data_IF_031105433962
#
_entry.id   IF_031105433962
#
_cell.length_a   1.000
_cell.length_b   1.000
_cell.length_c   1.000
_cell.angle_alpha   90.00
_cell.angle_beta   90.00
_cell.angle_gamma   90.00
#
_symmetry.space_group_name_H-M   'P 1'
#
loop_
_entity.id
_entity.type
_entity.pdbx_description
1 polymer ?
#
# COMPACT_ATOMS: atom_id res chain seq x y z
N UNK A 1 -0.34 22.75 11.62
CA UNK A 1 -0.98 21.44 12.66
C UNK A 1 0.18 20.74 12.84
N UNK A 2 0.12 20.36 13.63
CA UNK A 2 1.55 19.37 13.82
C UNK A 2 1.42 17.86 14.14
N UNK A 3 1.84 17.61 13.28
CA UNK A 3 1.90 15.93 13.07
C UNK A 3 1.78 15.01 14.35
N UNK A 4 1.37 14.53 14.90
CA UNK A 4 0.62 13.46 15.75
C UNK A 4 1.67 12.27 15.46
N UNK A 5 2.43 11.41 15.80
CA UNK A 5 3.17 10.66 15.53
C UNK A 5 1.79 9.07 16.16
N UNK A 6 1.70 8.05 15.36
CA UNK A 6 0.64 7.04 15.69
C UNK A 6 1.78 5.93 16.64
N UNK A 7 2.23 5.75 17.78
CA UNK A 7 2.47 4.99 18.94
C UNK A 7 1.52 3.71 19.31
N UNK A 8 2.07 2.87 19.07
CA UNK A 8 1.73 1.24 19.83
C UNK A 8 1.65 1.57 21.17
N UNK A 9 1.05 -0.09 21.65
CA UNK A 9 1.27 0.10 23.05
C UNK A 9 2.23 -0.21 23.73
N UNK A 10 3.82 -0.55 22.89
CA UNK A 10 4.69 -1.12 22.84
C UNK A 10 5.69 0.49 22.74
N UNK A 11 5.31 1.49 22.56
CA UNK A 11 5.61 2.90 22.35
C UNK A 11 6.59 2.86 20.84
N UNK A 12 6.59 2.33 19.82
CA UNK A 12 6.92 2.16 18.40
C UNK A 12 6.04 3.14 17.77
N UNK A 13 6.85 3.95 16.90
CA UNK A 13 6.00 4.65 16.26
C UNK A 13 5.99 4.04 14.45
N UNK A 14 4.91 4.11 14.16
CA UNK A 14 4.32 3.46 13.15
C UNK A 14 4.85 4.46 11.70
N UNK A 15 5.81 4.63 11.11
CA UNK A 15 6.45 5.13 9.83
C UNK A 15 6.39 4.37 8.63
N UNK A 16 6.44 3.60 8.69
CA UNK A 16 6.07 2.58 7.59
C UNK A 16 4.50 2.61 7.21
N UNK A 17 4.26 2.33 6.33
CA UNK A 17 2.38 2.06 5.56
C UNK A 17 2.81 1.01 4.27
N UNK A 18 2.26 -0.59 4.29
CA UNK A 18 1.96 -1.58 3.27
C UNK A 18 1.42 -1.74 2.63
N UNK A 19 0.94 -0.98 1.69
CA UNK A 19 -0.40 -0.68 0.55
C UNK A 19 -0.34 -2.03 -0.22
N UNK A 20 -1.26 -3.32 -0.22
CA UNK A 20 -1.60 -4.28 -1.11
C UNK A 20 -2.97 -3.37 -1.99
N UNK A 21 -2.18 -3.57 -3.11
CA UNK A 21 -3.09 -3.27 -4.37
C UNK A 21 -3.75 -4.45 -5.03
N UNK A 22 -3.45 -5.21 -4.34
CA UNK A 22 -4.04 -6.34 -5.81
C UNK A 22 -3.64 -7.85 -4.45
N UNK A 23 -4.95 -8.59 -4.95
CA UNK A 23 -4.87 -9.75 -4.56
C UNK A 23 -3.87 -11.02 -5.61
N UNK A 24 -4.23 -10.70 -6.75
CA UNK A 24 -3.48 -11.33 -8.26
C UNK A 24 -2.07 -11.56 -8.51
N UNK A 25 -1.68 -12.52 -8.36
CA UNK A 25 -0.10 -13.08 -8.83
C UNK A 25 -0.13 -14.17 -10.09
N UNK A 26 0.98 -13.78 -10.80
CA UNK A 26 1.80 -14.41 -11.89
C UNK A 26 2.27 -15.52 -11.94
N UNK A 27 2.31 -15.44 -10.08
CA UNK A 27 2.99 -16.86 -9.52
C UNK A 27 2.32 -17.91 -8.86
N UNK A 28 2.63 -19.11 -8.58
CA UNK A 28 1.96 -20.15 -7.41
C UNK A 28 3.04 -20.60 -6.75
N UNK A 29 4.10 -19.82 -5.73
CA UNK A 29 4.80 -20.01 -5.06
C UNK A 29 4.37 -21.54 -4.06
N UNK A 30 5.00 -22.24 -4.10
CA UNK A 30 4.29 -23.34 -2.84
C UNK A 30 3.97 -22.31 -1.60
N UNK A 31 4.97 -21.52 -0.89
CA UNK A 31 5.30 -20.99 0.73
C UNK A 31 4.31 -19.89 0.68
N UNK A 32 3.64 -19.60 -0.33
CA UNK A 32 2.44 -18.08 -0.55
C UNK A 32 1.66 -18.39 -1.06
N UNK A 33 1.04 -19.01 -2.58
CA UNK A 33 0.04 -19.23 -3.25
C UNK A 33 -0.17 -20.53 -3.65
N UNK A 34 -0.80 -21.71 -2.77
CA UNK A 34 -0.88 -23.48 -3.09
C UNK A 34 -1.50 -23.31 -4.45
N UNK A 35 -0.97 -24.54 -5.12
CA UNK A 35 -1.37 -24.87 -6.30
C UNK A 35 -3.20 -24.80 -6.43
N UNK A 36 -4.18 -24.85 -5.33
CA UNK A 36 -5.35 -25.17 -5.18
C UNK A 36 -6.09 -22.91 -5.82
N UNK A 37 -4.79 -22.56 -5.54
CA UNK A 37 -5.42 -21.13 -5.48
C UNK A 37 -5.77 -20.69 -4.39
N UNK A 38 -5.85 -19.10 -4.76
CA UNK A 38 -7.35 -18.36 -3.45
C UNK A 38 -8.18 -18.04 -4.11
N UNK A 39 -9.10 -17.64 -3.06
CA UNK A 39 -10.39 -17.13 -4.08
C UNK A 39 -10.13 -15.99 -4.22
N UNK A 40 -9.87 -15.14 -5.28
CA UNK A 40 -9.73 -13.52 -5.59
C UNK A 40 -11.01 -12.83 -5.47
N UNK A 41 -10.39 -11.73 -4.57
CA UNK A 41 -11.51 -10.75 -4.58
C UNK A 41 -12.30 -10.20 -5.89
N UNK A 42 -13.24 -9.83 -5.75
CA UNK A 42 -14.21 -8.71 -6.61
C UNK A 42 -13.23 -7.79 -7.05
N UNK A 43 -13.60 -7.53 -8.27
CA UNK A 43 -13.02 -5.88 -8.46
C UNK A 43 -12.97 -4.59 -7.63
N UNK A 44 -14.13 -4.43 -7.06
CA UNK A 44 -15.31 -3.63 -6.05
C UNK A 44 -14.97 -3.68 -4.42
N UNK A 45 -14.44 -5.10 -4.50
CA UNK A 45 -13.77 -4.88 -3.11
C UNK A 45 -12.26 -4.90 -2.79
N UNK A 46 -11.65 -4.29 -4.19
CA UNK A 46 -10.37 -3.86 -3.58
C UNK A 46 -10.43 -2.00 -4.09
N UNK A 47 -9.56 -1.40 -3.15
CA UNK A 47 -9.47 0.52 -2.82
C UNK A 47 -9.21 0.50 -4.22
N UNK A 48 -9.99 1.83 -4.87
CA UNK A 48 -9.68 2.26 -6.09
C UNK A 48 -8.35 3.61 -5.56
N UNK A 49 -7.62 3.75 -6.55
CA UNK A 49 -6.44 4.51 -6.62
C UNK A 49 -6.63 5.93 -5.69
N UNK A 50 -7.52 7.03 -5.78
CA UNK A 50 -8.19 7.88 -5.16
C UNK A 50 -8.17 7.39 -3.95
N UNK A 51 -8.93 5.93 -3.53
CA UNK A 51 -9.28 5.64 -1.83
C UNK A 51 -7.74 5.88 -1.00
N UNK A 52 -6.80 5.05 -1.66
CA UNK A 52 -5.07 4.73 -1.79
C UNK A 52 -4.80 5.82 -1.44
N UNK A 53 -5.02 6.43 -2.31
CA UNK A 53 -4.00 7.96 -2.29
C UNK A 53 -4.61 8.52 -1.19
N UNK A 54 -6.08 8.81 -1.40
CA UNK A 54 -7.04 9.56 0.20
C UNK A 54 -6.30 8.81 1.67
N UNK A 55 -6.10 7.90 2.02
CA UNK A 55 -5.53 7.44 3.15
C UNK A 55 -3.71 7.55 3.16
N UNK A 56 -3.71 7.23 1.85
CA UNK A 56 -2.04 7.74 2.28
C UNK A 56 -1.21 8.85 2.83
N UNK A 57 -1.88 9.93 2.10
CA UNK A 57 -1.77 11.65 2.48
C UNK A 57 -2.45 11.65 3.67
N UNK A 58 -3.52 11.05 4.60
CA UNK A 58 -3.95 11.28 6.01
C UNK A 58 -2.31 10.85 6.86
N UNK A 59 -2.01 9.61 6.22
CA UNK A 59 -0.91 8.90 7.30
C UNK A 59 0.01 9.41 6.94
N UNK A 60 0.34 9.73 5.88
CA UNK A 60 2.07 10.95 5.73
C UNK A 60 2.26 12.39 6.45
N UNK A 61 0.39 13.00 6.31
CA UNK A 61 0.45 14.61 6.46
C UNK A 61 -0.11 14.25 8.28
N UNK A 62 -0.67 13.76 8.64
CA UNK A 62 -0.95 14.09 10.22
C UNK A 62 -0.54 12.77 11.35
N UNK A 63 0.18 12.01 10.52
CA UNK A 63 0.74 11.01 11.05
C UNK A 63 2.15 10.18 11.22
N UNK A 64 2.96 11.35 9.44
CA UNK A 64 4.40 10.92 10.03
C UNK A 64 4.94 9.79 9.36
N UNK A 65 3.98 9.40 8.64
CA UNK A 65 4.53 8.16 8.04
C UNK A 65 5.36 8.44 6.62
N UNK A 66 6.56 8.29 6.47
CA UNK A 66 8.25 8.18 5.60
C UNK A 66 8.16 7.31 4.61
N UNK A 67 7.67 6.30 5.08
CA UNK A 67 7.96 5.00 4.27
C UNK A 67 6.28 4.43 3.51
N UNK A 68 6.33 4.02 1.87
CA UNK A 68 5.40 3.26 1.83
C UNK A 68 5.47 2.39 0.62
N UNK A 69 5.27 1.01 1.04
CA UNK A 69 5.62 -0.36 0.80
C UNK A 69 4.43 -0.58 -0.72
N UNK A 70 4.45 -0.76 -1.75
CA UNK A 70 3.61 -1.11 -2.96
C UNK A 70 3.55 -2.69 -2.66
N UNK A 71 2.93 -3.47 -2.57
CA UNK A 71 2.57 -5.20 -2.40
C UNK A 71 1.19 -5.44 -2.73
N UNK A 72 0.87 -6.82 -2.73
CA UNK A 72 -0.04 -7.33 -3.04
C UNK A 72 -0.10 -8.70 -3.19
N UNK A 73 -0.58 -9.59 -3.88
CA UNK A 73 -0.15 -10.86 -4.88
C UNK A 73 1.30 -9.90 -5.58
N UNK A 74 0.96 -9.89 -6.92
CA UNK A 74 2.21 -9.26 -7.68
C UNK A 74 1.76 -7.88 -8.08
N UNK A 75 2.73 -6.91 -7.44
CA UNK A 75 1.75 -5.11 -7.41
C UNK A 75 1.61 -5.11 -8.89
N UNK A 76 2.75 -5.11 -10.21
CA UNK A 76 2.56 -5.16 -11.42
C UNK A 76 1.76 -6.00 -12.28
N UNK A 77 0.82 -6.37 -11.46
CA UNK A 77 -0.47 -7.47 -12.12
C UNK A 77 -1.20 -6.26 -12.30
N UNK A 78 -1.28 -5.55 -11.44
CA UNK A 78 -2.51 -4.33 -11.33
C UNK A 78 -2.08 -3.35 -12.29
N UNK A 79 -3.53 -2.88 -13.58
CA UNK A 79 -3.36 -2.20 -14.52
C UNK A 79 -2.68 -0.64 -13.92
N UNK A 80 -1.97 -0.29 -14.60
CA UNK A 80 -2.20 1.66 -14.33
C UNK A 80 -1.47 2.02 -12.65
N UNK A 81 -0.53 0.68 -12.24
CA UNK A 81 -0.21 0.81 -10.93
C UNK A 81 1.27 2.49 -10.97
N UNK A 82 1.69 2.66 -12.18
CA UNK A 82 2.37 3.88 -12.38
C UNK A 82 1.63 4.91 -12.08
N UNK A 83 0.45 5.17 -12.26
CA UNK A 83 -0.74 6.31 -12.18
C UNK A 83 -0.74 6.17 -10.31
N UNK A 84 -1.26 5.22 -9.69
CA UNK A 84 -1.04 5.01 -8.00
C UNK A 84 0.12 5.89 -7.87
N UNK A 85 1.36 5.28 -8.23
CA UNK A 85 2.76 5.87 -8.25
C UNK A 85 2.95 7.19 -7.98
N UNK A 86 2.61 7.74 -9.01
CA UNK A 86 2.84 9.24 -9.38
C UNK A 86 1.64 9.72 -8.46
N UNK A 87 0.92 9.92 -8.25
CA UNK A 87 -0.50 9.72 -6.97
C UNK A 87 0.00 10.13 -5.61
N UNK A 88 0.66 9.25 -5.27
CA UNK A 88 1.23 8.73 -4.17
C UNK A 88 2.87 9.92 -3.54
N UNK A 89 3.55 10.03 -5.01
CA UNK A 89 4.65 10.80 -5.14
C UNK A 89 4.37 12.32 -4.87
N UNK A 90 2.84 12.59 -5.51
CA UNK A 90 2.65 13.87 -5.28
C UNK A 90 2.04 13.98 -3.71
N UNK A 91 1.63 13.20 -3.19
CA UNK A 91 1.89 13.55 -1.78
C UNK A 91 2.94 14.79 -1.04
N UNK A 92 3.86 14.02 -1.11
CA UNK A 92 5.05 14.35 -0.50
C UNK A 92 6.81 13.43 -1.62
N UNK A 93 7.06 14.59 -2.04
CA UNK A 93 8.11 14.08 -2.80
C UNK A 93 9.58 13.29 -1.85
N UNK A 94 9.98 13.69 -0.84
CA UNK A 94 10.28 13.17 0.16
C UNK A 94 10.23 11.63 0.78
N UNK A 95 8.86 11.13 0.18
CA UNK A 95 8.34 9.97 0.61
C UNK A 95 9.47 8.96 -0.04
N UNK A 96 9.63 7.74 1.09
CA UNK A 96 10.95 6.56 0.07
C UNK A 96 9.52 5.70 -0.15
N UNK A 97 9.48 5.50 -1.90
CA UNK A 97 8.51 4.52 -2.23
C UNK A 97 9.05 3.47 -2.73
N UNK A 98 8.86 2.38 -2.24
CA UNK A 98 9.72 0.76 -3.02
C UNK A 98 8.24 0.06 -3.20
N UNK A 99 8.56 -0.89 -4.37
CA UNK A 99 7.62 -2.01 -4.70
C UNK A 99 8.24 -3.46 -3.87
#
# INVERSE_FOLDING_TARGET
>A
MGSRRLLDSYGRVADDLRISITDRCNFRCIYCMPAEGLKWLARDDLLRFEEITRLARIFVQRYGVRTIRITGGEPLVRVKVEELVGMINAIDPTLDITM
#
